data_IF_724883200834
#
_entry.id   IF_724883200834
#
_cell.length_a   1.000
_cell.length_b   1.000
_cell.length_c   1.000
_cell.angle_alpha   90.00
_cell.angle_beta   90.00
_cell.angle_gamma   90.00
#
_symmetry.space_group_name_H-M   'P 1'
#
loop_
_entity.id
_entity.type
_entity.pdbx_description
1 polymer ?
#
# COMPACT_ATOMS: atom_id res chain seq x y z
N UNK A 1 -19.35 15.34 -8.00
CA UNK A 1 -18.52 13.97 -8.82
C UNK A 1 -16.92 14.94 -8.87
N UNK A 2 -16.69 15.58 -9.23
CA UNK A 2 -15.26 16.39 -9.06
C UNK A 2 -14.40 16.26 -7.75
N UNK A 3 -14.76 17.05 -6.81
CA UNK A 3 -14.71 16.91 -5.44
C UNK A 3 -14.51 16.01 -4.80
N UNK A 4 -15.60 14.32 -5.38
CA UNK A 4 -15.04 13.35 -4.46
C UNK A 4 -13.82 12.34 -5.05
N UNK A 5 -13.55 13.06 -6.05
CA UNK A 5 -12.02 12.53 -6.98
C UNK A 5 -11.26 13.14 -6.94
N UNK A 6 -10.68 14.52 -6.16
CA UNK A 6 -10.22 15.09 -5.99
C UNK A 6 -9.61 14.67 -4.14
N UNK A 7 -10.51 14.65 -3.30
CA UNK A 7 -10.39 14.17 -2.06
C UNK A 7 -9.92 12.53 -2.19
N UNK A 8 -10.14 11.62 -2.69
CA UNK A 8 -9.79 10.52 -2.80
C UNK A 8 -8.38 10.42 -3.40
N UNK A 9 -8.27 11.47 -4.33
CA UNK A 9 -6.93 11.35 -4.82
C UNK A 9 -6.25 12.15 -3.73
N UNK A 10 -6.34 12.80 -3.13
CA UNK A 10 -5.33 13.92 -1.99
C UNK A 10 -5.43 12.43 -0.92
N UNK A 11 -6.38 11.84 -0.87
CA UNK A 11 -5.88 10.78 0.64
C UNK A 11 -5.31 10.05 0.00
N UNK A 12 -5.36 9.21 -1.49
CA UNK A 12 -4.46 8.22 -1.55
C UNK A 12 -3.14 8.74 -1.67
N UNK A 13 -2.65 10.10 -2.31
CA UNK A 13 -1.38 10.45 -2.11
C UNK A 13 -0.81 10.97 -0.42
N UNK A 14 -1.41 10.54 -0.01
CA UNK A 14 -0.70 10.65 1.59
C UNK A 14 -0.62 9.63 1.74
N UNK A 15 -1.22 8.20 1.60
CA UNK A 15 -1.00 7.23 1.97
C UNK A 15 0.41 6.54 0.94
N UNK A 16 0.12 6.95 -0.35
CA UNK A 16 1.37 6.47 -1.11
C UNK A 16 2.74 6.56 -0.58
N UNK A 17 2.87 7.73 -0.20
CA UNK A 17 4.31 8.35 0.11
C UNK A 17 4.85 7.60 1.40
N UNK A 18 3.87 7.21 2.24
CA UNK A 18 4.80 6.42 3.60
C UNK A 18 4.77 5.00 3.48
N UNK A 19 3.78 4.30 2.57
CA UNK A 19 4.56 3.11 2.07
C UNK A 19 5.50 2.80 1.07
N UNK A 20 5.92 3.78 0.12
CA UNK A 20 6.51 3.61 -0.85
C UNK A 20 8.02 4.57 0.62
N UNK A 21 8.26 5.09 1.04
CA UNK A 21 9.01 5.24 2.10
C UNK A 21 9.46 4.05 3.09
N UNK A 22 8.52 2.85 3.54
CA UNK A 22 8.76 2.15 4.03
C UNK A 22 9.73 1.09 3.40
N UNK A 23 8.90 0.36 1.93
CA UNK A 23 8.92 -0.40 1.00
C UNK A 23 10.65 -0.17 0.57
N UNK A 24 10.91 1.63 0.13
CA UNK A 24 12.30 1.38 0.07
C UNK A 24 13.57 1.59 1.33
N UNK A 25 12.96 1.78 2.43
CA UNK A 25 13.84 1.28 3.47
C UNK A 25 14.27 -0.21 3.54
N UNK A 26 12.81 -0.69 3.73
CA UNK A 26 12.86 -2.22 3.54
C UNK A 26 14.26 -2.84 2.76
N UNK A 27 13.44 -2.20 1.74
CA UNK A 27 14.61 -3.05 0.18
C UNK A 27 15.79 -2.59 0.30
N UNK A 28 16.12 -1.34 0.87
CA UNK A 28 17.64 -0.96 0.82
C UNK A 28 18.35 -1.63 2.19
N UNK A 29 17.56 -1.94 3.41
CA UNK A 29 17.97 -2.49 4.50
C UNK A 29 18.18 -3.85 4.18
N UNK A 30 17.29 -4.96 3.44
CA UNK A 30 17.38 -6.13 2.84
C UNK A 30 18.38 -6.24 1.81
N UNK A 31 18.71 -5.26 1.14
CA UNK A 31 19.59 -5.36 0.21
C UNK A 31 21.03 -6.03 0.11
N UNK A 32 21.95 -5.55 1.55
CA UNK A 32 23.05 -6.20 1.45
C UNK A 32 22.62 -7.84 2.73
N UNK A 33 21.64 -7.95 3.16
CA UNK A 33 21.23 -9.34 3.81
C UNK A 33 21.09 -10.37 2.89
N UNK A 34 20.65 -9.86 2.07
CA UNK A 34 20.67 -11.33 0.46
C UNK A 34 21.74 -11.00 -0.20
N UNK A 35 22.53 -10.24 -0.43
CA UNK A 35 24.13 -10.31 -0.57
C UNK A 35 24.86 -11.09 0.21
N UNK A 36 24.66 -11.06 1.35
CA UNK A 36 25.86 -11.45 2.47
C UNK A 36 25.70 -13.27 2.81
N UNK A 37 26.40 -13.42 2.24
CA UNK A 37 26.47 -15.07 2.11
C UNK A 37 27.39 -15.53 3.61
N UNK A 38 27.33 -14.70 4.77
CA UNK A 38 27.86 -15.24 5.93
C UNK A 38 27.26 -15.92 6.64
N UNK A 39 27.67 -16.36 7.71
CA UNK A 39 27.26 -16.75 9.11
C UNK A 39 26.37 -16.53 9.69
N UNK A 40 25.03 -17.14 9.62
CA UNK A 40 23.40 -16.09 10.07
C UNK A 40 22.81 -15.94 8.70
N UNK A 41 22.92 -16.01 7.15
CA UNK A 41 22.07 -15.92 6.19
C UNK A 41 21.43 -17.48 6.03
N UNK A 42 21.11 -18.25 6.60
CA UNK A 42 20.57 -19.22 6.55
C UNK A 42 19.49 -19.13 7.46
N UNK A 43 19.74 -17.70 8.16
CA UNK A 43 18.31 -17.98 9.16
C UNK A 43 17.47 -16.54 9.26
N UNK A 44 18.45 -15.52 8.53
CA UNK A 44 17.65 -14.34 7.57
C UNK A 44 16.86 -14.22 6.28
N UNK A 45 17.66 -15.16 5.61
CA UNK A 45 16.86 -15.46 4.34
C UNK A 45 15.39 -15.80 4.56
N UNK A 46 15.13 -16.86 5.10
CA UNK A 46 13.96 -17.23 5.08
C UNK A 46 12.73 -16.16 5.96
N UNK A 47 13.62 -15.27 6.87
CA UNK A 47 12.80 -14.29 7.69
C UNK A 47 12.64 -12.57 6.30
N UNK A 48 13.47 -12.61 5.28
CA UNK A 48 13.45 -11.69 4.39
C UNK A 48 12.22 -11.76 3.51
N UNK A 49 12.58 -12.94 2.76
CA UNK A 49 11.55 -13.59 1.65
C UNK A 49 10.21 -13.01 2.03
N UNK A 50 9.13 -13.26 3.14
CA UNK A 50 8.01 -13.15 3.83
C UNK A 50 8.15 -11.34 3.93
N UNK A 51 8.75 -10.80 4.12
CA UNK A 51 8.58 -9.57 4.55
C UNK A 51 8.74 -9.10 3.56
N UNK A 52 9.57 -9.00 2.64
CA UNK A 52 9.54 -8.65 0.53
C UNK A 52 8.06 -9.09 -0.09
N UNK A 53 7.45 -9.90 0.23
CA UNK A 53 6.44 -10.62 -0.55
C UNK A 53 5.21 -9.67 0.05
N UNK A 54 5.21 -9.32 1.55
CA UNK A 54 4.42 -9.07 2.18
C UNK A 54 3.88 -7.56 2.04
N UNK A 55 5.38 -6.52 1.36
CA UNK A 55 5.05 -5.74 1.15
C UNK A 55 4.97 -5.02 -0.34
N UNK A 56 5.14 -6.30 -1.36
CA UNK A 56 4.52 -6.19 -2.09
C UNK A 56 3.29 -6.07 -2.12
N UNK A 57 2.31 -6.91 -1.46
CA UNK A 57 0.56 -6.97 -1.57
C UNK A 57 0.56 -5.95 -0.51
N UNK A 58 1.66 -5.52 0.25
CA UNK A 58 0.49 -4.09 0.65
C UNK A 58 0.44 -2.94 0.26
N UNK A 59 1.56 -2.71 -0.92
CA UNK A 59 1.13 -1.98 -2.55
C UNK A 59 -0.41 -2.06 -2.76
N UNK A 60 -0.47 -3.25 -3.15
CA UNK A 60 -1.86 -3.50 -4.07
C UNK A 60 -2.86 -3.40 -3.15
N UNK A 61 -2.69 -3.34 -1.82
CA UNK A 61 -4.07 -2.52 -0.44
C UNK A 61 -4.56 -1.61 -0.94
N UNK A 62 -3.14 -0.88 -0.81
CA UNK A 62 -3.08 0.75 -0.89
C UNK A 62 -3.66 1.28 -1.85
N UNK A 63 -4.02 1.07 -2.95
CA UNK A 63 -4.87 0.67 -4.30
C UNK A 63 -5.97 0.57 -4.39
N UNK A 64 -6.44 -0.12 -3.38
CA UNK A 64 -8.00 -1.15 -3.26
C UNK A 64 -8.62 -0.44 -2.17
N UNK A 65 -8.12 0.38 -1.02
CA UNK A 65 -8.66 1.34 -0.12
C UNK A 65 -9.29 2.42 -0.55
N UNK A 66 -9.04 3.37 -1.70
CA UNK A 66 -9.09 4.99 -2.30
C UNK A 66 -9.99 4.23 -3.42
N UNK A 67 -9.46 3.13 -3.92
CA UNK A 67 -11.21 2.99 -5.04
C UNK A 67 -12.31 1.78 -4.50
N UNK A 68 -11.99 1.81 -3.26
CA UNK A 68 -13.06 1.02 -2.52
C UNK A 68 -14.10 2.17 -1.83
N UNK A 69 -13.74 3.20 -1.12
CA UNK A 69 -13.92 3.80 -0.90
C UNK A 69 -14.71 4.83 -1.96
N UNK A 70 -14.26 5.84 -3.40
CA UNK A 70 -14.62 6.29 -4.34
C UNK A 70 -16.13 5.22 -4.86
N UNK A 71 -15.58 3.82 -4.65
CA UNK A 71 -17.20 2.98 -5.27
C UNK A 71 -18.09 2.91 -4.26
N UNK A 72 -17.94 3.34 -3.38
CA UNK A 72 -18.88 3.76 -2.32
C UNK A 72 -19.56 4.71 -2.03
N UNK A 73 -18.83 6.34 -2.14
CA UNK A 73 -19.38 7.20 -1.84
C UNK A 73 -20.11 7.51 -3.15
N UNK A 74 -19.62 7.26 -4.42
CA UNK A 74 -20.33 7.45 -5.91
C UNK A 74 -22.04 6.12 -5.48
N UNK A 75 -21.60 4.97 -4.90
CA UNK A 75 -22.91 4.26 -5.07
C UNK A 75 -24.02 4.91 -4.21
N UNK A 76 -23.12 5.88 -2.77
CA UNK A 76 -24.25 5.85 -2.10
C UNK A 76 -24.78 7.44 -2.54
N UNK A 77 -24.35 8.72 -3.20
CA UNK A 77 -25.22 9.34 -4.20
C UNK A 77 -26.28 8.54 -5.10
N UNK A 78 -25.75 7.76 -6.07
CA UNK A 78 -26.87 7.33 -7.18
C UNK A 78 -27.42 6.87 -5.94
N UNK A 79 -27.75 5.40 -4.92
CA UNK A 79 -28.75 5.13 -4.18
C UNK A 79 -29.28 5.98 -3.44
N UNK A 80 -28.38 7.45 -2.76
CA UNK A 80 -29.16 8.24 -1.71
C UNK A 80 -29.94 9.54 -2.24
N UNK A 81 -30.09 9.63 -3.22
CA UNK A 81 -31.16 10.88 -4.55
C UNK A 81 -32.68 10.41 -4.14
N UNK A 82 -32.86 10.13 -2.93
CA UNK A 82 -34.39 10.49 -3.13
C UNK A 82 -35.28 10.45 -1.29
N UNK A 83 -33.90 10.92 -0.40
CA UNK A 83 -34.51 11.70 0.28
C UNK A 83 -33.11 12.58 1.23
N UNK A 84 -34.06 13.97 0.79
CA UNK A 84 -33.98 15.26 1.39
C UNK A 84 -32.42 15.92 0.85
#
# INVERSE_FOLDING_TARGET
IESIREATLYAGMRRIRPCMMTTATTILGLLPVLTSTGKGSDVMVPMAIPCFGGMCIQLITLFIVPVTYCLVREMRLRFGGSLD
#
